data_IF_103313742310
#
_entry.id   IF_103313742310
#
_cell.length_a   1.000
_cell.length_b   1.000
_cell.length_c   1.000
_cell.angle_alpha   90.00
_cell.angle_beta   90.00
_cell.angle_gamma   90.00
#
_symmetry.space_group_name_H-M   'P 1'
#
loop_
_entity.id
_entity.type
_entity.pdbx_description
1 polymer ?
#
# COMPACT_ATOMS: atom_id res chain seq x y z
N UNK A 1 45.84 3.72 -41.70
CA UNK A 1 44.83 3.59 -40.68
C UNK A 1 45.37 3.60 -39.31
N UNK A 2 44.90 4.27 -38.14
CA UNK A 2 45.54 3.95 -37.18
C UNK A 2 45.12 3.05 -36.37
N UNK A 3 46.70 1.71 -36.14
CA UNK A 3 46.13 0.57 -35.17
C UNK A 3 46.14 0.96 -33.93
N UNK A 4 44.80 0.44 -33.61
CA UNK A 4 44.59 0.20 -32.23
C UNK A 4 45.72 -0.66 -31.50
N UNK A 5 46.63 -0.78 -30.70
CA UNK A 5 47.79 -1.13 -30.15
C UNK A 5 46.89 -2.10 -28.97
N UNK A 6 47.32 -3.86 -28.56
CA UNK A 6 46.40 -4.27 -27.95
C UNK A 6 46.39 -4.06 -26.61
N UNK A 7 46.77 -3.73 -26.47
CA UNK A 7 46.63 -2.32 -25.07
C UNK A 7 45.33 -1.72 -25.01
N UNK A 8 45.29 -0.63 -25.77
CA UNK A 8 43.86 0.10 -25.72
C UNK A 8 42.47 -0.60 -26.18
N UNK A 9 42.99 -1.55 -27.11
CA UNK A 9 41.61 -2.73 -27.33
C UNK A 9 41.45 -3.27 -26.09
N UNK A 10 42.40 -3.77 -24.74
CA UNK A 10 41.91 -4.43 -23.82
C UNK A 10 41.42 -3.78 -22.77
N UNK A 11 41.76 -2.15 -22.72
CA UNK A 11 41.42 -0.84 -21.78
C UNK A 11 39.67 -0.74 -22.45
N UNK A 12 39.34 -1.17 -23.61
CA UNK A 12 38.46 -0.56 -24.34
C UNK A 12 37.71 -1.87 -24.22
N UNK A 13 37.63 -2.68 -23.61
CA UNK A 13 36.83 -4.11 -23.53
C UNK A 13 36.58 -4.07 -22.13
N UNK A 14 37.73 -3.58 -21.14
CA UNK A 14 37.59 -3.58 -19.69
C UNK A 14 36.31 -2.07 -19.24
N UNK A 15 36.67 -1.41 -19.64
CA UNK A 15 35.84 -0.29 -19.63
C UNK A 15 34.66 -0.45 -20.35
N UNK A 16 34.58 -1.02 -21.16
CA UNK A 16 33.20 -1.67 -21.80
C UNK A 16 32.39 -2.73 -20.90
N UNK A 17 32.95 -3.63 -20.45
CA UNK A 17 32.12 -4.76 -19.58
C UNK A 17 32.10 -3.89 -18.39
N UNK A 18 32.73 -2.95 -17.42
CA UNK A 18 32.35 -2.02 -16.46
C UNK A 18 31.70 -1.73 -16.04
N UNK A 19 31.25 -0.65 -17.51
CA UNK A 19 30.57 0.31 -17.76
C UNK A 19 29.12 -0.52 -17.87
N UNK A 20 28.66 -1.61 -18.49
CA UNK A 20 27.58 -3.04 -18.83
C UNK A 20 27.85 -3.16 -16.85
N UNK A 21 28.32 -3.79 -16.69
CA UNK A 21 28.04 -4.36 -15.35
C UNK A 21 27.77 -3.40 -14.05
N UNK A 22 28.30 -2.29 -14.25
CA UNK A 22 27.52 -1.34 -13.34
C UNK A 22 26.20 -1.09 -13.79
N UNK A 23 26.07 -0.70 -15.09
CA UNK A 23 24.89 -0.23 -15.36
C UNK A 23 23.73 -1.10 -14.59
N UNK A 24 23.95 -2.30 -15.23
CA UNK A 24 23.18 -3.43 -14.85
C UNK A 24 22.72 -3.69 -13.56
N UNK A 25 23.42 -3.48 -12.77
CA UNK A 25 23.54 -3.69 -11.47
C UNK A 25 23.10 -1.93 -10.72
N UNK A 26 23.24 -0.91 -10.89
CA UNK A 26 22.31 0.20 -10.73
C UNK A 26 21.05 0.18 -11.17
N UNK A 27 20.51 -0.27 -12.23
CA UNK A 27 19.39 -0.35 -12.84
C UNK A 27 18.81 -1.39 -12.73
N UNK A 28 18.98 -2.45 -11.85
CA UNK A 28 18.11 -3.67 -10.99
C UNK A 28 17.74 -3.18 -9.90
N UNK A 29 19.20 -2.65 -9.28
CA UNK A 29 18.87 -2.25 -7.68
C UNK A 29 17.69 -1.16 -7.72
N UNK A 30 17.88 0.09 -8.22
CA UNK A 30 16.92 1.03 -9.14
C UNK A 30 15.95 0.72 -9.18
N UNK A 31 15.64 -0.40 -10.11
CA UNK A 31 14.08 -0.81 -10.25
C UNK A 31 13.40 -1.79 -9.38
N UNK A 32 14.01 -2.28 -8.89
CA UNK A 32 13.70 -3.52 -7.47
C UNK A 32 13.30 -2.32 -6.63
N UNK A 33 14.43 -1.32 -6.22
CA UNK A 33 14.11 -0.72 -4.86
C UNK A 33 12.30 0.46 -5.03
N UNK A 34 12.06 0.50 -6.04
CA UNK A 34 11.28 1.41 -6.82
C UNK A 34 9.77 0.64 -6.75
N UNK A 35 9.95 -0.76 -7.88
CA UNK A 35 9.05 -1.56 -7.74
C UNK A 35 8.06 -2.11 -6.86
N UNK A 36 9.01 -2.19 -5.04
CA UNK A 36 9.27 -2.71 -3.87
C UNK A 36 8.43 -2.12 -3.31
N UNK A 37 8.81 -0.64 -3.22
CA UNK A 37 8.04 0.67 -2.53
C UNK A 37 6.52 1.05 -3.19
N UNK A 38 6.63 0.80 -4.51
CA UNK A 38 5.34 1.09 -5.01
C UNK A 38 4.54 -0.36 -4.98
N UNK A 39 5.20 -1.35 -4.65
CA UNK A 39 3.85 -2.71 -4.85
C UNK A 39 3.46 -2.28 -3.36
N UNK A 40 4.38 -2.18 -2.49
CA UNK A 40 4.20 -2.04 -0.69
C UNK A 40 2.87 -1.20 -0.34
N UNK A 41 3.45 0.15 -1.00
CA UNK A 41 2.18 0.87 -0.88
C UNK A 41 0.78 1.24 -1.48
N UNK A 42 0.48 0.29 -2.44
CA UNK A 42 -0.21 0.36 -3.40
C UNK A 42 -1.19 -1.12 -2.36
N UNK A 43 -0.66 -2.52 -2.22
CA UNK A 43 -1.12 -3.43 -1.44
C UNK A 43 -1.31 -2.66 0.03
N UNK A 44 -0.63 -2.01 0.94
CA UNK A 44 -1.46 -1.51 2.15
C UNK A 44 -2.71 -0.56 1.11
N UNK A 45 -2.88 0.35 0.55
CA UNK A 45 -3.69 1.12 0.35
C UNK A 45 -4.80 0.85 0.25
N UNK A 46 -4.84 -0.80 -0.55
CA UNK A 46 -5.62 -1.43 -1.18
C UNK A 46 -6.57 -2.85 0.47
N UNK A 47 -5.40 -2.87 0.99
CA UNK A 47 -6.45 -3.32 2.36
C UNK A 47 -6.68 -2.58 3.26
N UNK A 48 -6.50 -1.37 2.96
CA UNK A 48 -7.34 -0.33 3.77
C UNK A 48 -8.79 0.32 3.24
N UNK A 49 -8.46 -0.21 1.91
CA UNK A 49 -9.85 0.37 1.29
C UNK A 49 -10.49 -1.13 1.24
N UNK A 50 -10.11 -2.45 1.42
CA UNK A 50 -11.07 -3.33 1.88
C UNK A 50 -11.78 -3.52 3.35
N UNK A 51 -10.69 -3.08 3.72
CA UNK A 51 -11.18 -3.17 5.22
C UNK A 51 -12.28 -1.89 6.01
N UNK A 52 -12.11 -0.57 4.92
CA UNK A 52 -13.54 0.46 5.03
C UNK A 52 -14.73 -0.43 4.61
N UNK A 53 -14.75 -1.29 3.27
CA UNK A 53 -15.75 -1.35 3.01
C UNK A 53 -16.34 -2.44 3.45
N UNK A 54 -15.57 -3.71 4.70
CA UNK A 54 -15.91 -4.45 5.30
C UNK A 54 -16.71 -3.71 6.49
N UNK A 55 -16.38 -2.86 7.15
CA UNK A 55 -17.36 -2.11 8.59
C UNK A 55 -18.70 -1.79 7.91
N UNK A 56 -18.89 -1.34 7.04
CA UNK A 56 -20.34 -0.94 6.39
C UNK A 56 -21.21 -2.32 6.15
N UNK A 57 -20.51 -3.62 5.66
CA UNK A 57 -21.34 -4.40 5.30
C UNK A 57 -21.65 -5.00 6.08
N UNK A 58 -20.91 -5.41 7.61
CA UNK A 58 -21.10 -5.99 8.89
C UNK A 58 -21.99 -5.73 9.40
N UNK A 59 -22.48 -3.80 9.44
CA UNK A 59 -23.09 -2.79 10.02
C UNK A 59 -24.23 -3.14 9.48
N UNK A 60 -24.46 -3.26 7.96
CA UNK A 60 -25.49 -3.29 7.22
C UNK A 60 -26.00 -4.78 7.53
N UNK A 61 -25.40 -5.96 7.74
CA UNK A 61 -26.01 -7.53 8.66
C UNK A 61 -26.69 -7.03 9.65
N UNK A 62 -25.77 -6.53 10.50
CA UNK A 62 -26.54 -6.71 12.08
C UNK A 62 -27.64 -5.89 11.94
N UNK A 63 -27.44 -4.41 11.71
CA UNK A 63 -28.22 -4.19 11.61
C UNK A 63 -29.04 -3.18 10.79
N UNK A 64 -29.41 -3.88 9.80
CA UNK A 64 -30.33 -3.37 8.45
C UNK A 64 -29.28 -1.61 8.25
N UNK A 65 -30.57 -1.41 7.35
CA UNK A 65 -30.26 -0.09 6.76
C UNK A 65 -29.43 0.72 7.79
N UNK A 66 -28.43 1.31 6.91
CA UNK A 66 -26.99 2.16 7.51
C UNK A 66 -27.94 3.91 7.04
N UNK A 67 -28.05 4.69 8.11
CA UNK A 67 -28.00 6.49 7.41
C UNK A 67 -26.56 6.58 7.43
N UNK A 68 -26.61 7.71 5.92
CA UNK A 68 -25.55 8.28 5.01
C UNK A 68 -24.41 8.39 6.09
N UNK A 69 -24.90 9.50 7.43
CA UNK A 69 -23.75 9.68 8.45
C UNK A 69 -23.04 8.58 9.18
N UNK A 70 -23.62 7.42 9.23
CA UNK A 70 -22.51 6.22 9.68
C UNK A 70 -21.48 6.14 8.66
N UNK A 71 -22.39 5.97 7.23
CA UNK A 71 -21.67 5.74 6.20
C UNK A 71 -20.23 6.58 6.10
N UNK A 72 -20.67 7.98 6.01
CA UNK A 72 -19.33 8.82 5.78
C UNK A 72 -18.58 8.65 7.07
N UNK A 73 -18.63 8.96 8.09
CA UNK A 73 -18.19 8.26 9.53
C UNK A 73 -16.77 7.24 9.22
N UNK A 74 -17.39 6.10 8.96
CA UNK A 74 -16.75 5.20 8.74
C UNK A 74 -15.91 5.05 7.45
N UNK A 75 -16.24 5.93 6.11
CA UNK A 75 -14.94 6.17 5.14
C UNK A 75 -13.85 7.37 5.49
N UNK A 76 -14.37 7.95 6.77
CA UNK A 76 -13.51 9.14 6.74
C UNK A 76 -12.25 8.34 7.49
N UNK A 77 -12.23 7.86 8.37
CA UNK A 77 -11.75 6.68 9.07
C UNK A 77 -10.30 6.17 8.44
N UNK A 78 -8.68 7.03 8.91
CA UNK A 78 -7.72 6.99 8.23
C UNK A 78 -6.66 5.33 8.57
N UNK A 79 -7.49 5.48 9.67
CA UNK A 79 -6.38 4.35 11.16
C UNK A 79 -6.91 2.90 10.85
N UNK A 80 -6.03 2.10 10.22
CA UNK A 80 -6.55 0.25 10.16
C UNK A 80 -6.97 -0.41 11.35
N UNK A 81 -6.12 0.49 12.25
CA UNK A 81 -6.16 -0.21 13.71
C UNK A 81 -7.97 0.42 14.36
N UNK A 82 -8.52 1.60 13.86
CA UNK A 82 -9.56 2.08 14.69
C UNK A 82 -10.89 0.96 13.60
N UNK A 83 -10.66 0.83 12.21
CA UNK A 83 -11.53 0.01 11.69
C UNK A 83 -11.35 -1.70 12.01
N UNK A 84 -10.28 -2.05 12.30
CA UNK A 84 -10.67 -3.46 12.83
C UNK A 84 -11.28 -3.61 14.18
N UNK A 85 -11.31 -2.57 15.22
CA UNK A 85 -11.98 -2.14 16.48
C UNK A 85 -13.31 -1.90 15.77
N UNK A 86 -13.72 -1.18 15.21
CA UNK A 86 -15.12 -1.15 14.69
C UNK A 86 -15.57 -2.18 14.05
N UNK A 87 -14.92 -3.13 13.60
CA UNK A 87 -15.55 -4.38 13.33
C UNK A 87 -15.59 -5.65 14.53
N UNK A 88 -15.13 -5.32 15.20
CA UNK A 88 -14.95 -6.30 16.77
C UNK A 88 -16.41 -5.36 17.18
N UNK A 89 -16.37 -4.06 17.65
CA UNK A 89 -17.65 -3.54 18.31
C UNK A 89 -18.62 -3.64 17.63
N UNK A 90 -18.81 -4.13 16.46
CA UNK A 90 -19.84 -4.11 15.61
C UNK A 90 -20.84 -5.54 15.86
N UNK A 91 -19.47 -6.44 15.92
CA UNK A 91 -20.04 -7.51 16.81
C UNK A 91 -20.53 -7.75 18.22
N UNK A 92 -20.29 -6.87 18.89
CA UNK A 92 -20.28 -6.47 20.50
C UNK A 92 -21.56 -6.03 20.58
N UNK A 93 -21.65 -5.20 20.09
CA UNK A 93 -22.60 -3.80 20.29
C UNK A 93 -24.01 -4.22 20.49
N UNK A 94 -25.00 -3.86 21.45
CA UNK A 94 -27.06 -4.17 21.08
C UNK A 94 -27.47 -3.54 19.98
N UNK A 95 -27.01 -2.18 19.62
CA UNK A 95 -27.91 -1.95 18.83
C UNK A 95 -26.99 -0.44 17.66
N UNK A 96 -27.15 -0.02 16.74
CA UNK A 96 -26.68 0.88 16.47
C UNK A 96 -26.67 1.97 17.07
N UNK A 97 -27.48 2.92 17.90
CA UNK A 97 -27.09 3.54 18.77
C UNK A 97 -26.18 3.55 19.95
N UNK A 98 -25.64 2.14 20.16
CA UNK A 98 -24.35 1.78 21.18
C UNK A 98 -23.37 1.61 20.42
N UNK A 99 -23.05 1.53 19.22
CA UNK A 99 -21.94 1.53 18.36
C UNK A 99 -21.65 2.55 17.82
N UNK A 100 -23.01 3.64 17.44
CA UNK A 100 -22.30 4.92 17.60
C UNK A 100 -21.93 6.25 18.53
N UNK A 101 -21.65 5.46 19.68
CA UNK A 101 -21.17 5.86 20.89
C UNK A 101 -19.57 6.10 20.59
N UNK A 102 -19.08 5.22 19.92
CA UNK A 102 -17.84 4.78 20.07
C UNK A 102 -17.36 5.40 18.53
N UNK A 103 -17.86 6.14 18.32
CA UNK A 103 -17.57 7.13 17.06
C UNK A 103 -16.31 8.24 17.96
N UNK A 104 -15.62 8.93 18.39
CA UNK A 104 -14.93 9.59 18.37
C UNK A 104 -15.84 11.05 18.17
N UNK A 105 -16.32 11.85 19.28
CA UNK A 105 -17.53 13.10 18.45
C UNK A 105 -16.06 14.41 18.29
N UNK A 106 -16.46 14.71 17.08
CA UNK A 106 -15.41 15.62 16.84
C UNK A 106 -15.98 16.83 17.62
#
# INVERSE_FOLDING_TARGET
>A
MPYITSIEQLGFNRGLQQGIEQGIEKGMQQGIEKGMQQGIEKGIEQGLQQLRSVVPMLLTAKFGELPEDVLTKVQSIREPEMLSQLSLRVMTSASLHDFMQFFPND
#
